data_IF_570909010099
#
_entry.id   IF_570909010099
#
_cell.length_a   1.000
_cell.length_b   1.000
_cell.length_c   1.000
_cell.angle_alpha   90.00
_cell.angle_beta   90.00
_cell.angle_gamma   90.00
#
_symmetry.space_group_name_H-M   'P 1'
#
loop_
_entity.id
_entity.type
_entity.pdbx_description
1 polymer ?
#
# COMPACT_ATOMS: atom_id res chain seq x y z
N UNK A 1 -11.99 -20.60 6.98
CA UNK A 1 -11.47 -19.99 8.44
C UNK A 1 -10.94 -18.98 8.28
N UNK A 2 -12.26 -17.69 9.04
CA UNK A 2 -11.69 -16.23 9.46
C UNK A 2 -10.94 -16.01 10.31
N UNK A 3 -9.90 -15.37 9.66
CA UNK A 3 -8.60 -14.66 10.81
C UNK A 3 -9.23 -14.04 12.59
N UNK A 4 -8.55 -13.79 12.85
CA UNK A 4 -8.41 -13.34 14.22
C UNK A 4 -8.96 -11.70 14.11
N UNK A 5 -9.38 -11.69 15.65
CA UNK A 5 -9.26 -9.77 15.11
C UNK A 5 -8.05 -9.35 15.80
N UNK A 6 -7.12 -9.96 16.42
CA UNK A 6 -5.48 -9.62 16.14
C UNK A 6 -5.25 -9.79 15.52
N UNK A 7 -4.87 -10.82 14.41
CA UNK A 7 -4.56 -10.90 13.13
C UNK A 7 -4.53 -10.09 12.10
N UNK A 8 -5.83 -9.27 11.91
CA UNK A 8 -6.66 -8.17 11.30
C UNK A 8 -5.81 -6.82 11.84
N UNK A 9 -5.62 -6.89 12.58
CA UNK A 9 -4.80 -5.45 13.32
C UNK A 9 -3.64 -5.78 13.22
N UNK A 10 -2.85 -6.90 13.33
CA UNK A 10 -1.56 -6.58 13.37
C UNK A 10 -1.44 -6.80 11.57
N UNK A 11 -2.34 -7.19 10.90
CA UNK A 11 -1.49 -6.82 9.32
C UNK A 11 -1.78 -5.53 9.15
N UNK A 12 -2.98 -4.76 9.36
CA UNK A 12 -3.26 -3.68 9.03
C UNK A 12 -1.97 -2.34 9.48
N UNK A 13 -1.17 -2.46 10.75
CA UNK A 13 -0.12 -2.21 11.58
C UNK A 13 1.25 -2.76 10.16
N UNK A 14 1.50 -3.62 9.67
CA UNK A 14 2.58 -4.08 8.94
C UNK A 14 2.00 -3.43 7.43
N UNK A 15 0.70 -3.26 6.94
CA UNK A 15 0.60 -2.78 5.68
C UNK A 15 0.92 -0.81 6.10
N UNK A 16 0.67 -0.47 6.69
CA UNK A 16 1.32 0.92 7.32
C UNK A 16 1.99 1.20 7.09
N UNK A 17 3.01 0.00 7.78
CA UNK A 17 4.45 0.89 7.99
C UNK A 17 5.44 0.45 6.34
N UNK A 18 5.06 -0.68 5.46
CA UNK A 18 5.45 -0.73 4.84
C UNK A 18 5.43 0.39 3.37
N UNK A 19 6.36 0.12 2.91
CA UNK A 19 7.16 0.96 1.56
C UNK A 19 6.08 1.11 0.34
N UNK A 20 5.32 1.77 0.42
CA UNK A 20 4.45 2.33 -1.07
C UNK A 20 5.32 2.00 -2.39
N UNK A 21 5.23 0.75 -3.09
CA UNK A 21 5.88 0.33 -4.73
C UNK A 21 5.21 0.83 -5.40
N UNK A 22 6.03 1.98 -6.27
CA UNK A 22 5.63 2.56 -7.38
C UNK A 22 5.31 1.50 -8.23
N UNK A 23 4.31 1.55 -9.48
CA UNK A 23 4.48 0.67 -10.57
C UNK A 23 5.22 0.20 -11.35
N UNK A 24 6.91 1.57 -11.45
CA UNK A 24 8.09 0.95 -11.58
C UNK A 24 8.80 -0.05 -11.30
N UNK A 25 8.95 0.29 -10.23
CA UNK A 25 9.58 -1.14 -8.93
C UNK A 25 8.49 -2.29 -9.33
N UNK A 26 7.40 -2.56 -9.03
CA UNK A 26 6.45 -3.72 -9.39
C UNK A 26 7.15 -4.34 -10.99
N UNK A 27 7.38 -3.44 -12.08
CA UNK A 27 8.02 -4.04 -13.44
C UNK A 27 9.43 -4.39 -13.12
N UNK A 28 9.98 -4.01 -12.22
CA UNK A 28 11.59 -4.25 -12.20
C UNK A 28 11.82 -5.67 -11.72
N UNK A 29 10.66 -5.86 -9.91
CA UNK A 29 10.89 -7.07 -9.63
C UNK A 29 10.33 -8.02 -10.63
N UNK A 30 8.79 -7.49 -11.48
CA UNK A 30 8.37 -8.55 -12.40
C UNK A 30 9.58 -8.65 -13.45
N UNK A 31 10.22 -8.36 -13.79
CA UNK A 31 11.07 -8.78 -14.62
C UNK A 31 12.56 -9.68 -14.23
N UNK A 32 12.96 -9.49 -12.84
CA UNK A 32 13.96 -10.05 -12.42
C UNK A 32 13.42 -11.61 -12.02
N UNK A 33 12.12 -11.96 -11.95
CA UNK A 33 11.29 -13.25 -11.23
C UNK A 33 11.44 -13.48 -13.16
N UNK A 34 10.79 -12.65 -13.51
CA UNK A 34 10.37 -13.62 -15.18
C UNK A 34 8.93 -13.54 -15.32
N UNK A 35 7.84 -12.74 -14.39
CA UNK A 35 6.50 -12.52 -14.25
C UNK A 35 6.36 -11.55 -15.11
N UNK A 36 5.07 -11.80 -15.93
CA UNK A 36 4.13 -10.52 -16.60
C UNK A 36 3.15 -10.44 -14.90
N UNK A 37 3.64 -8.83 -14.42
CA UNK A 37 2.37 -8.61 -13.78
C UNK A 37 1.09 -8.00 -14.85
N UNK A 38 -0.08 -8.24 -14.69
CA UNK A 38 -0.72 -8.12 -15.86
C UNK A 38 -1.63 -6.42 -14.92
N UNK A 39 -1.71 -5.65 -16.03
CA UNK A 39 -2.29 -4.26 -15.77
C UNK A 39 -3.16 -4.12 -15.34
N UNK A 40 -4.53 -5.18 -15.37
CA UNK A 40 -5.96 -5.22 -15.14
C UNK A 40 -6.19 -5.47 -13.66
N UNK A 41 -5.14 -5.93 -13.00
CA UNK A 41 -5.26 -6.08 -11.53
C UNK A 41 -4.34 -5.13 -10.52
N UNK A 42 -3.75 -4.05 -10.94
CA UNK A 42 -3.48 -2.79 -10.43
C UNK A 42 -4.90 -2.23 -9.68
N UNK A 43 -4.83 -1.71 -8.39
CA UNK A 43 -5.93 -0.69 -8.20
C UNK A 43 -5.64 0.20 -8.79
N UNK A 44 -6.07 1.46 -9.60
CA UNK A 44 -5.50 2.63 -10.09
C UNK A 44 -5.02 3.06 -8.49
N UNK A 45 -3.79 3.92 -9.36
CA UNK A 45 -2.92 4.61 -8.47
C UNK A 45 -3.54 5.84 -8.11
N UNK A 46 -4.73 6.16 -7.21
CA UNK A 46 -4.81 7.21 -6.61
C UNK A 46 -3.97 7.45 -5.83
N UNK A 47 -3.09 8.31 -6.49
CA UNK A 47 -1.75 9.24 -5.80
C UNK A 47 -2.37 9.32 -4.44
N UNK A 48 -1.97 8.62 -3.65
CA UNK A 48 -2.04 8.94 -2.26
C UNK A 48 -1.09 9.87 -1.35
N UNK A 49 -1.24 11.33 -2.29
CA UNK A 49 -0.60 12.29 -1.86
C UNK A 49 -0.79 13.38 -1.42
N UNK A 50 -2.30 13.14 -1.01
CA UNK A 50 -3.25 14.81 -0.63
C UNK A 50 -3.27 14.40 0.77
N UNK A 51 -3.98 12.93 1.30
CA UNK A 51 -4.47 13.01 2.63
C UNK A 51 -3.91 13.39 3.89
N UNK A 52 -2.36 13.62 3.60
CA UNK A 52 -1.37 13.86 4.84
C UNK A 52 -1.65 15.22 5.54
N UNK A 53 -1.62 16.13 5.16
CA UNK A 53 -1.39 17.45 5.57
C UNK A 53 -2.84 18.04 6.38
N UNK A 54 -3.67 17.36 6.07
CA UNK A 54 -4.82 18.33 6.69
C UNK A 54 -5.32 17.91 7.94
N UNK A 55 -5.10 16.78 8.60
CA UNK A 55 -4.67 16.26 9.98
C UNK A 55 -4.06 16.41 11.11
N UNK A 56 -3.12 16.60 10.50
CA UNK A 56 -1.77 17.43 11.30
C UNK A 56 -2.06 18.31 12.08
N UNK A 57 -2.28 19.77 11.64
CA UNK A 57 -3.17 20.83 12.15
C UNK A 57 -4.54 20.53 12.42
N UNK A 58 -4.72 19.95 13.06
CA UNK A 58 -6.65 19.57 13.62
C UNK A 58 -6.26 19.18 15.31
N UNK A 59 -5.08 18.57 15.40
CA UNK A 59 -4.59 18.47 16.84
C UNK A 59 -3.42 19.35 16.97
N UNK A 60 -3.74 20.13 16.75
CA UNK A 60 -2.44 21.36 17.27
C UNK A 60 -3.03 22.82 17.84
N UNK A 61 -4.88 22.41 18.09
CA UNK A 61 -5.52 23.79 18.66
C UNK A 61 -5.91 23.83 19.76
#
# INVERSE_FOLDING_TARGET
>A
MEPSPEAIAWGRRQAERSPRWTDAKWRQVGTIFGVALSPEGFPAERDQADDQDDQTMRDAA
#
